data_IF_430300438805
#
_entry.id   IF_430300438805
#
_cell.length_a   1.000
_cell.length_b   1.000
_cell.length_c   1.000
_cell.angle_alpha   90.00
_cell.angle_beta   90.00
_cell.angle_gamma   90.00
#
_symmetry.space_group_name_H-M   'P 1'
#
loop_
_entity.id
_entity.type
_entity.pdbx_description
1 polymer ?
#
# COMPACT_ATOMS: atom_id res chain seq x y z
N UNK A 1 -3.88 20.38 19.65
CA UNK A 1 -5.03 19.33 19.30
C UNK A 1 -4.36 18.18 18.81
N UNK A 2 -4.50 16.68 18.89
CA UNK A 2 -4.12 16.06 17.79
C UNK A 2 -4.79 15.81 16.63
N UNK A 3 -4.64 16.29 15.29
CA UNK A 3 -5.67 16.18 14.34
C UNK A 3 -5.68 14.66 13.90
N UNK A 4 -7.31 14.31 14.00
CA UNK A 4 -7.91 12.93 13.67
C UNK A 4 -7.58 12.36 12.50
N UNK A 5 -7.25 11.59 12.22
CA UNK A 5 -7.07 10.67 11.03
C UNK A 5 -8.01 10.59 10.13
N UNK A 6 -8.35 10.97 8.80
CA UNK A 6 -9.76 10.90 8.25
C UNK A 6 -9.69 9.32 7.32
N UNK A 7 -10.42 8.98 7.13
CA UNK A 7 -10.69 7.78 6.62
C UNK A 7 -12.09 7.85 5.32
N UNK A 8 -12.09 7.64 3.91
CA UNK A 8 -12.83 7.69 3.37
C UNK A 8 -13.73 6.70 3.17
N UNK A 9 -15.04 6.19 3.33
CA UNK A 9 -15.28 4.97 2.78
C UNK A 9 -16.11 5.42 1.82
N UNK A 10 -15.81 3.93 0.84
CA UNK A 10 -16.80 4.09 -0.35
C UNK A 10 -17.56 3.10 -0.31
N UNK A 11 -18.69 2.63 -0.70
CA UNK A 11 -19.57 1.65 -0.65
C UNK A 11 -20.73 1.98 -0.96
N UNK A 12 -21.65 1.01 -1.94
CA UNK A 12 -23.03 1.78 -1.63
C UNK A 12 -24.03 0.88 -1.05
N UNK A 13 -23.36 0.06 -0.36
CA UNK A 13 -24.50 -0.10 0.67
C UNK A 13 -24.11 0.17 1.75
N UNK A 14 -24.92 1.44 2.02
CA UNK A 14 -25.46 2.35 3.30
C UNK A 14 -24.89 1.82 4.80
N UNK A 15 -25.97 0.15 4.92
CA UNK A 15 -25.59 -0.28 6.11
C UNK A 15 -24.08 -0.56 6.32
N UNK A 16 -23.51 -1.26 5.23
CA UNK A 16 -22.20 -1.50 5.58
C UNK A 16 -20.82 -0.88 5.87
N UNK A 17 -21.34 0.41 4.96
CA UNK A 17 -20.57 1.66 5.33
C UNK A 17 -20.67 2.29 6.71
N UNK A 18 -22.49 2.42 6.83
CA UNK A 18 -22.29 2.74 8.22
C UNK A 18 -21.80 2.12 9.49
N UNK A 19 -21.98 0.53 9.56
CA UNK A 19 -21.13 0.11 10.33
C UNK A 19 -19.55 0.18 10.30
N UNK A 20 -19.18 0.01 9.25
CA UNK A 20 -17.29 0.44 9.05
C UNK A 20 -17.32 2.09 9.96
N UNK A 21 -17.65 2.79 9.64
CA UNK A 21 -17.84 4.16 9.72
C UNK A 21 -17.99 3.98 11.75
N UNK A 22 -19.31 3.68 12.19
CA UNK A 22 -19.47 3.83 13.79
C UNK A 22 -18.02 2.81 14.20
N UNK A 23 -17.43 1.45 13.76
CA UNK A 23 -16.38 1.05 14.52
C UNK A 23 -15.04 1.84 14.24
N UNK A 24 -14.85 2.82 13.33
CA UNK A 24 -13.50 3.43 12.97
C UNK A 24 -13.73 4.96 14.04
N UNK A 25 -14.93 4.87 14.26
CA UNK A 25 -15.00 6.43 14.98
C UNK A 25 -14.84 6.22 16.54
N UNK A 26 -15.09 4.60 16.77
CA UNK A 26 -14.64 4.33 17.94
C UNK A 26 -13.54 4.45 18.77
N UNK A 27 -12.77 4.63 17.48
CA UNK A 27 -10.95 3.85 17.07
C UNK A 27 -10.58 5.55 17.08
N UNK A 28 -11.24 6.53 17.12
CA UNK A 28 -11.29 8.02 16.81
C UNK A 28 -10.96 8.43 15.55
N UNK A 29 -11.08 7.57 14.61
CA UNK A 29 -11.01 8.50 13.10
C UNK A 29 -12.30 8.99 13.25
N UNK A 30 -11.65 10.28 12.22
CA UNK A 30 -13.03 10.47 11.29
C UNK A 30 -13.26 10.01 9.74
N UNK A 31 -14.84 10.25 9.78
CA UNK A 31 -14.79 9.28 8.96
C UNK A 31 -15.74 10.00 7.65
N UNK A 32 -15.75 9.61 6.01
CA UNK A 32 -16.84 10.39 5.49
C UNK A 32 -16.92 9.53 4.42
N UNK A 33 -18.32 8.94 4.12
CA UNK A 33 -19.05 8.42 3.36
C UNK A 33 -19.84 8.70 2.38
N UNK A 34 -19.31 7.69 1.18
CA UNK A 34 -19.63 7.73 -0.56
C UNK A 34 -20.73 6.86 -0.83
N UNK A 35 -21.37 6.92 -1.84
CA UNK A 35 -22.12 5.41 -2.63
C UNK A 35 -21.45 5.25 -3.70
N UNK A 36 -20.97 6.45 -4.48
CA UNK A 36 -20.49 5.87 -5.41
C UNK A 36 -19.02 6.32 -6.19
N UNK A 37 -18.68 6.11 -7.71
CA UNK A 37 -17.46 6.23 -7.73
C UNK A 37 -16.95 7.99 -8.31
N UNK A 38 -18.24 8.72 -8.76
CA UNK A 38 -17.75 9.80 -9.10
C UNK A 38 -17.46 10.68 -7.74
N UNK A 39 -18.45 10.30 -7.01
CA UNK A 39 -18.57 11.40 -5.44
C UNK A 39 -17.43 10.83 -4.47
N UNK A 40 -16.92 9.45 -5.00
CA UNK A 40 -15.09 9.07 -4.23
C UNK A 40 -14.24 10.00 -4.75
N UNK A 41 -14.01 10.31 -5.83
CA UNK A 41 -13.06 11.00 -6.81
C UNK A 41 -13.38 12.69 -6.09
N UNK A 42 -14.63 13.10 -5.80
CA UNK A 42 -14.83 14.34 -5.91
C UNK A 42 -14.72 14.47 -4.04
N UNK A 43 -14.92 13.56 -3.32
CA UNK A 43 -14.80 13.85 -2.02
C UNK A 43 -13.17 13.44 -1.65
N UNK A 44 -12.76 12.29 -2.05
CA UNK A 44 -10.89 12.76 -2.27
C UNK A 44 -10.40 13.46 -2.05
N UNK A 45 -10.33 14.89 -3.28
CA UNK A 45 -9.70 15.74 -3.47
C UNK A 45 -9.86 16.96 -2.25
N UNK A 46 -11.32 17.02 -1.39
CA UNK A 46 -11.51 18.01 -0.45
C UNK A 46 -11.81 17.01 0.82
N UNK A 47 -11.45 16.52 0.94
CA UNK A 47 -11.53 15.38 2.48
C UNK A 47 -10.15 15.11 2.55
N UNK A 48 -9.08 15.19 1.26
CA UNK A 48 -7.70 14.48 1.83
C UNK A 48 -7.69 13.50 3.02
N UNK A 49 -8.03 12.27 2.86
CA UNK A 49 -8.36 10.87 3.32
C UNK A 49 -7.04 10.72 3.69
N UNK A 50 -6.36 9.62 4.57
CA UNK A 50 -5.55 9.06 5.11
C UNK A 50 -5.51 7.46 4.85
N UNK A 51 -6.37 7.55 4.44
CA UNK A 51 -6.31 6.32 4.18
C UNK A 51 -8.22 5.92 3.26
N UNK A 52 -8.10 5.11 2.42
CA UNK A 52 -9.57 5.07 1.32
C UNK A 52 -9.72 3.18 1.78
N UNK A 53 -11.01 3.18 2.35
CA UNK A 53 -11.95 1.97 2.09
C UNK A 53 -12.30 1.66 0.69
N UNK A 54 -12.34 0.88 0.18
CA UNK A 54 -13.11 0.89 -1.44
C UNK A 54 -14.07 -0.44 -1.79
N UNK A 55 -15.53 -0.43 -1.76
CA UNK A 55 -16.21 -1.56 -2.49
C UNK A 55 -15.38 -1.14 -3.85
N UNK A 56 -15.36 -2.55 -4.82
CA UNK A 56 -15.47 -2.94 -5.92
C UNK A 56 -16.76 -2.89 -6.83
N UNK A 57 -17.80 -3.09 -6.29
CA UNK A 57 -19.44 -2.98 -7.40
C UNK A 57 -20.07 -1.63 -6.79
N UNK A 58 -18.83 -0.61 -7.17
CA UNK A 58 -19.72 0.71 -7.15
C UNK A 58 -20.68 0.80 -8.31
N UNK A 59 -21.86 1.78 -8.44
CA UNK A 59 -22.62 1.92 -9.40
C UNK A 59 -22.01 3.16 -10.30
N UNK A 60 -22.03 3.33 -11.49
CA UNK A 60 -21.63 4.13 -12.40
C UNK A 60 -19.52 3.84 -12.54
N UNK A 61 -19.06 4.49 -11.84
CA UNK A 61 -17.48 3.98 -11.95
C UNK A 61 -17.03 2.69 -11.18
N UNK A 62 -16.68 2.03 -11.37
CA UNK A 62 -16.51 0.89 -10.21
C UNK A 62 -15.35 0.92 -9.64
N UNK A 63 -14.81 0.46 -8.12
CA UNK A 63 -13.67 0.88 -7.45
C UNK A 63 -12.56 0.32 -8.32
N UNK A 64 -12.12 -0.44 -9.17
CA UNK A 64 -10.86 -0.66 -10.01
C UNK A 64 -10.58 0.83 -10.48
N UNK A 65 -11.37 1.34 -11.11
CA UNK A 65 -11.30 2.66 -11.55
C UNK A 65 -10.92 3.80 -10.99
N UNK A 66 -11.97 4.00 -9.88
CA UNK A 66 -11.66 4.51 -8.77
C UNK A 66 -10.45 4.64 -8.20
N UNK A 67 -9.90 3.56 -7.74
CA UNK A 67 -8.37 2.93 -7.48
C UNK A 67 -7.33 3.31 -8.41
N UNK A 68 -7.27 3.31 -9.79
CA UNK A 68 -6.60 3.71 -10.30
C UNK A 68 -6.44 5.36 -10.80
N UNK A 69 -7.54 6.04 -10.48
CA UNK A 69 -7.78 7.37 -10.92
C UNK A 69 -6.93 8.31 -9.27
N UNK A 70 -6.92 7.45 -8.27
CA UNK A 70 -6.25 8.27 -7.01
C UNK A 70 -4.80 7.75 -6.78
N UNK A 71 -4.44 6.75 -7.83
CA UNK A 71 -3.32 6.10 -7.76
C UNK A 71 -2.40 7.25 -8.72
N UNK A 72 -3.35 7.84 -9.48
CA UNK A 72 -2.70 8.64 -11.18
C UNK A 72 -2.19 10.00 -10.28
N UNK A 73 -2.72 10.42 -9.34
CA UNK A 73 -2.32 11.49 -8.19
C UNK A 73 -1.81 11.35 -6.89
N UNK A 74 -2.31 10.32 -6.35
CA UNK A 74 -1.77 10.04 -4.63
C UNK A 74 -1.24 8.36 -4.32
N UNK A 75 -0.83 8.59 -3.07
CA UNK A 75 0.10 7.55 -2.71
C UNK A 75 -0.80 7.13 -1.10
N UNK A 76 -1.82 8.08 -1.21
CA UNK A 76 -2.88 7.35 -0.21
C UNK A 76 -3.29 6.05 -0.28
N UNK A 77 -2.92 5.10 0.92
CA UNK A 77 -3.55 3.95 1.00
C UNK A 77 -4.73 3.50 0.66
N UNK A 78 -5.13 2.60 -0.21
CA UNK A 78 -6.38 1.65 -0.40
C UNK A 78 -6.35 0.46 -0.07
N UNK A 79 -7.48 0.37 0.88
CA UNK A 79 -7.80 -0.76 1.30
C UNK A 79 -9.27 -1.23 0.50
N UNK A 80 -8.77 -2.44 -0.37
CA UNK A 80 -10.11 -2.85 -1.22
C UNK A 80 -10.93 -3.70 -0.65
N UNK A 81 -12.34 -3.69 -0.11
CA UNK A 81 -13.64 -4.20 0.44
C UNK A 81 -14.10 -5.02 -1.21
N UNK A 82 -14.47 -6.38 -1.10
CA UNK A 82 -15.36 -7.02 -2.09
C UNK A 82 -15.65 -8.49 -1.65
N UNK A 83 -17.06 -8.55 -2.33
CA UNK A 83 -17.76 -9.83 -2.42
C UNK A 83 -17.13 -10.80 -3.03
N UNK A 84 -16.07 -10.78 -3.98
CA UNK A 84 -15.50 -11.58 -4.91
C UNK A 84 -14.63 -12.16 -4.25
N UNK A 85 -14.84 -13.59 -3.93
CA UNK A 85 -13.72 -13.95 -3.50
C UNK A 85 -12.62 -14.74 -4.11
N UNK A 86 -12.67 -14.56 -5.48
CA UNK A 86 -11.86 -14.74 -6.92
C UNK A 86 -10.17 -14.42 -6.71
N UNK A 87 -9.58 -15.30 -6.69
CA UNK A 87 -7.97 -14.71 -6.45
C UNK A 87 -7.61 -13.70 -8.14
N UNK A 88 -8.70 -13.80 -9.07
CA UNK A 88 -8.14 -13.13 -10.31
C UNK A 88 -8.50 -11.23 -9.27
N UNK A 89 -9.81 -11.71 -8.88
CA UNK A 89 -10.08 -10.08 -8.46
C UNK A 89 -9.14 -9.55 -7.84
N UNK A 90 -8.51 -10.26 -6.50
CA UNK A 90 -7.73 -9.95 -5.67
C UNK A 90 -6.27 -9.48 -6.37
N UNK A 91 -5.71 -10.30 -7.17
CA UNK A 91 -4.98 -9.75 -8.31
C UNK A 91 -5.03 -9.01 -8.84
N UNK A 92 -6.10 -8.46 -9.71
CA UNK A 92 -6.55 -6.99 -10.10
C UNK A 92 -6.10 -6.05 -9.57
N UNK A 93 -6.89 -5.96 -8.28
CA UNK A 93 -7.17 -4.96 -7.36
C UNK A 93 -5.69 -4.34 -6.56
N UNK A 94 -5.11 -5.26 -6.80
CA UNK A 94 -3.75 -5.18 -6.29
C UNK A 94 -2.38 -4.61 -6.98
N UNK A 95 -3.06 -5.25 -8.73
CA UNK A 95 -2.06 -4.70 -9.79
C UNK A 95 -2.69 -2.80 -9.75
N UNK A 96 -3.92 -2.95 -9.79
CA UNK A 96 -4.10 -1.68 -9.86
C UNK A 96 -3.74 -0.25 -8.84
N UNK A 97 -3.20 -0.90 -7.58
CA UNK A 97 -2.65 0.24 -6.72
C UNK A 97 -3.09 0.01 -5.21
N UNK A 98 -4.33 -1.26 -5.23
CA UNK A 98 -4.40 -1.53 -3.99
C UNK A 98 -3.09 -1.79 -2.49
N UNK A 99 -3.13 -1.06 -1.29
CA UNK A 99 -2.30 -1.77 -0.58
C UNK A 99 -3.03 -3.15 0.44
N UNK A 100 -4.16 -3.31 0.25
CA UNK A 100 -4.40 -4.29 0.54
C UNK A 100 -6.26 -4.67 0.13
N UNK A 101 -7.03 -5.85 0.50
CA UNK A 101 -7.39 -6.41 0.16
C UNK A 101 -8.63 -7.16 1.06
N UNK A 102 -9.59 -7.12 1.18
CA UNK A 102 -10.61 -7.87 2.25
C UNK A 102 -12.00 -8.05 1.93
N UNK A 103 -12.03 -9.45 1.94
CA UNK A 103 -13.07 -10.19 1.54
C UNK A 103 -14.62 -9.95 2.53
N UNK A 104 -16.03 -9.58 1.78
CA UNK A 104 -16.93 -9.52 2.42
C UNK A 104 -17.83 -10.93 2.78
N UNK A 105 -18.33 -11.16 3.74
CA UNK A 105 -18.41 -10.38 5.27
C UNK A 105 -16.66 -10.50 5.83
N UNK A 106 -16.78 -9.91 6.41
CA UNK A 106 -15.65 -9.91 7.24
C UNK A 106 -15.46 -9.68 8.33
N UNK A 107 -14.98 -9.71 9.58
CA UNK A 107 -14.76 -9.88 11.21
C UNK A 107 -14.43 -7.81 11.54
N UNK A 108 -15.49 -6.65 12.40
CA UNK A 108 -14.75 -5.72 12.43
C UNK A 108 -13.37 -5.37 13.08
N UNK A 109 -12.79 -6.51 13.68
CA UNK A 109 -11.84 -6.08 14.58
C UNK A 109 -10.42 -6.50 13.47
N UNK A 110 -10.61 -7.51 12.22
CA UNK A 110 -9.70 -7.33 11.31
C UNK A 110 -9.63 -6.23 10.66
N UNK A 111 -10.57 -5.50 9.97
CA UNK A 111 -10.78 -4.59 9.38
C UNK A 111 -10.04 -3.17 10.24
N UNK A 112 -10.21 -3.05 11.64
CA UNK A 112 -9.79 -2.03 12.73
C UNK A 112 -8.08 -2.51 12.74
N UNK A 113 -8.14 -4.00 12.81
CA UNK A 113 -6.43 -4.37 12.80
C UNK A 113 -5.89 -3.66 11.33
N UNK A 114 -6.43 -3.84 10.12
CA UNK A 114 -5.80 -3.73 9.26
C UNK A 114 -5.69 -2.35 8.73
N UNK A 115 -6.56 -1.56 8.81
CA UNK A 115 -6.54 -0.08 8.97
C UNK A 115 -5.98 0.66 9.70
N UNK A 116 -5.53 0.24 11.09
CA UNK A 116 -4.48 0.98 12.01
C UNK A 116 -2.93 0.31 11.26
N UNK A 117 -2.75 -0.55 10.53
CA UNK A 117 -1.44 -1.12 10.32
C UNK A 117 -1.11 -0.73 9.20
N UNK A 118 -1.44 -0.23 8.15
CA UNK A 118 -1.57 0.48 7.01
C UNK A 118 -1.52 1.82 7.75
N UNK A 119 -2.55 2.47 7.83
CA UNK A 119 -2.39 4.32 8.72
C UNK A 119 -1.31 4.35 9.38
N UNK A 120 -0.82 3.29 10.11
CA UNK A 120 0.43 3.46 11.54
C UNK A 120 1.78 3.48 10.52
N UNK A 121 1.82 2.44 9.22
CA UNK A 121 2.93 2.39 7.91
C UNK A 121 2.97 3.77 7.56
N UNK A 122 1.52 4.65 7.02
CA UNK A 122 1.64 5.93 6.38
C UNK A 122 2.36 7.07 7.25
N UNK A 123 1.53 6.68 8.02
CA UNK A 123 2.10 8.28 9.12
C UNK A 123 3.27 8.45 9.48
N UNK A 124 4.39 7.53 10.08
CA UNK A 124 6.16 7.70 10.12
C UNK A 124 6.56 8.05 8.73
N UNK A 125 5.53 8.56 7.83
CA UNK A 125 6.60 8.91 6.27
C UNK A 125 5.79 10.56 6.10
N UNK A 126 5.75 11.47 6.88
CA UNK A 126 5.11 12.36 6.95
C UNK A 126 5.88 13.58 8.12
N UNK A 127 6.78 12.67 8.56
CA UNK A 127 7.52 13.82 9.41
C UNK A 127 8.95 14.17 9.20
N UNK A 128 9.42 15.02 8.80
CA UNK A 128 10.77 15.71 8.55
C UNK A 128 11.74 15.60 7.65
N UNK A 129 11.99 16.40 6.71
CA UNK A 129 13.38 16.05 6.06
C UNK A 129 14.71 15.65 6.44
N UNK A 130 15.33 15.32 5.15
CA UNK A 130 16.45 14.19 6.07
C UNK A 130 17.38 15.28 7.32
N UNK A 131 17.13 15.21 8.70
CA UNK A 131 18.45 15.13 8.80
C UNK A 131 19.04 13.38 9.21
N UNK A 132 20.63 13.44 8.74
CA UNK A 132 21.31 12.44 8.81
C UNK A 132 20.90 11.59 10.53
N UNK A 133 19.73 10.69 10.43
CA UNK A 133 19.86 10.11 11.88
C UNK A 133 20.67 8.80 11.93
N UNK A 134 21.55 8.77 12.57
CA UNK A 134 22.24 7.72 13.20
C UNK A 134 21.82 6.66 14.02
N UNK A 135 20.61 5.75 13.77
CA UNK A 135 19.78 4.82 14.69
C UNK A 135 18.62 4.92 14.37
N UNK A 136 18.28 3.85 13.14
CA UNK A 136 16.92 3.56 12.62
C UNK A 136 16.81 2.60 11.94
N UNK A 137 16.01 2.26 11.11
CA UNK A 137 15.77 0.85 10.22
C UNK A 137 16.03 1.31 8.69
N UNK A 138 17.10 1.77 8.23
CA UNK A 138 17.18 2.03 6.98
C UNK A 138 18.32 1.43 6.27
N UNK A 139 18.66 1.40 4.76
CA UNK A 139 19.29 0.97 4.50
C UNK A 139 19.82 2.14 2.94
N UNK A 140 21.05 2.44 2.88
CA UNK A 140 21.83 2.70 1.93
C UNK A 140 22.97 2.27 0.98
N UNK A 141 22.48 2.78 -0.55
CA UNK A 141 23.38 2.25 -1.87
C UNK A 141 23.89 3.29 -2.37
N UNK A 142 25.01 3.75 -3.07
CA UNK A 142 24.84 4.58 -4.21
C UNK A 142 23.63 4.93 -4.79
N UNK A 143 23.49 6.35 -4.79
CA UNK A 143 21.87 6.71 -5.29
C UNK A 143 20.33 6.38 -4.54
N UNK A 144 20.64 5.53 -3.96
CA UNK A 144 19.02 4.85 -2.99
C UNK A 144 20.07 4.70 -1.62
N UNK A 145 18.45 5.34 -1.13
CA UNK A 145 18.57 5.76 0.44
C UNK A 145 16.82 4.74 0.94
N UNK A 146 16.76 3.58 1.27
CA UNK A 146 15.52 3.32 1.52
C UNK A 146 15.35 3.48 3.43
N UNK A 147 14.45 4.17 3.90
CA UNK A 147 14.06 4.41 5.45
C UNK A 147 12.91 4.10 5.96
N UNK A 148 12.95 2.64 6.17
CA UNK A 148 11.52 2.09 6.96
C UNK A 148 11.02 2.91 8.05
N UNK A 149 11.62 4.19 9.00
CA UNK A 149 11.82 4.35 10.25
C UNK A 149 10.48 5.48 9.89
N UNK A 150 11.03 6.48 9.06
CA UNK A 150 10.06 7.43 8.55
C UNK A 150 9.78 7.24 7.26
N UNK A 151 9.17 6.01 6.68
CA UNK A 151 8.57 5.33 5.02
C UNK A 151 9.32 6.27 3.81
N UNK A 152 10.53 6.63 3.97
CA UNK A 152 10.75 7.33 2.93
C UNK A 152 11.62 6.78 1.89
N UNK A 153 12.06 6.81 1.00
CA UNK A 153 12.97 6.48 -0.35
C UNK A 153 13.12 7.64 -0.93
N UNK A 154 14.65 7.90 -0.95
CA UNK A 154 15.12 8.92 -1.87
C UNK A 154 16.29 8.26 -3.08
N UNK A 155 15.79 8.90 -4.26
CA UNK A 155 16.93 8.34 -5.11
C UNK A 155 17.25 9.32 -6.26
N UNK A 156 18.19 8.82 -6.37
CA UNK A 156 19.37 9.95 -6.86
C UNK A 156 19.23 11.38 -6.16
N UNK A 157 19.28 11.36 -5.14
CA UNK A 157 18.89 12.96 -4.35
C UNK A 157 17.66 13.36 -4.28
N UNK A 158 16.62 12.94 -4.99
CA UNK A 158 15.25 13.28 -4.71
C UNK A 158 14.37 11.92 -4.15
N UNK A 159 13.39 12.84 -3.46
CA UNK A 159 12.56 12.12 -2.51
C UNK A 159 11.56 11.63 -3.72
N UNK A 160 10.95 10.03 -3.10
CA UNK A 160 10.22 9.06 -4.59
C UNK A 160 9.22 8.62 -3.53
N UNK A 161 7.54 9.13 -3.34
CA UNK A 161 6.74 8.66 -3.37
C UNK A 161 6.40 7.12 -3.86
N UNK A 162 6.23 6.44 -2.72
CA UNK A 162 5.32 5.10 -2.73
C UNK A 162 4.51 4.45 -1.63
N UNK A 163 3.40 4.14 -2.27
CA UNK A 163 2.89 3.33 -1.10
C UNK A 163 3.33 1.91 -0.50
N UNK A 164 3.01 2.16 0.72
CA UNK A 164 3.60 1.38 1.51
C UNK A 164 3.83 -0.13 1.44
N UNK A 165 3.15 -1.14 0.48
CA UNK A 165 3.79 -2.04 0.41
C UNK A 165 4.94 -2.32 -0.82
N UNK A 166 5.17 -1.24 -1.29
CA UNK A 166 6.20 -1.24 -2.43
C UNK A 166 7.70 -0.55 -1.95
N UNK A 167 7.59 0.38 -0.78
CA UNK A 167 8.47 0.41 0.25
C UNK A 167 8.82 -0.15 1.36
N UNK A 168 7.62 -1.70 1.96
CA UNK A 168 7.80 -2.20 2.52
C UNK A 168 9.12 -3.66 1.81
N UNK A 169 8.76 -3.69 0.29
CA UNK A 169 9.16 -4.52 -0.50
C UNK A 169 10.46 -4.15 -0.77
N UNK A 170 10.92 -3.07 -1.27
CA UNK A 170 12.02 -2.47 -1.21
C UNK A 170 12.92 -2.91 -0.28
N UNK A 171 13.02 -2.48 1.27
CA UNK A 171 13.51 -2.22 2.19
C UNK A 171 13.67 -3.81 2.69
N UNK A 172 12.67 -4.74 2.70
CA UNK A 172 13.26 -5.96 2.80
C UNK A 172 14.48 -6.69 1.49
N UNK A 173 13.77 -6.40 0.51
CA UNK A 173 15.11 -6.80 -0.50
C UNK A 173 16.51 -6.59 -0.48
N UNK A 174 16.32 -5.04 -0.05
CA UNK A 174 17.87 -4.08 0.24
C UNK A 174 17.98 -4.49 1.37
N UNK A 175 17.64 -4.52 2.57
CA UNK A 175 18.16 -5.27 3.52
C UNK A 175 19.12 -6.62 3.51
N UNK A 176 18.56 -7.24 2.62
CA UNK A 176 19.23 -8.79 2.56
C UNK A 176 19.97 -8.83 0.80
N UNK A 177 20.88 -7.97 0.70
CA UNK A 177 21.42 -7.94 -0.46
C UNK A 177 22.16 -9.03 -1.31
N UNK A 178 22.04 -9.60 -2.27
CA UNK A 178 22.48 -11.04 -3.16
C UNK A 178 21.48 -12.27 -2.10
N UNK A 179 20.68 -12.16 -1.49
CA UNK A 179 19.58 -13.01 -0.91
C UNK A 179 18.36 -13.51 -2.04
N UNK A 180 18.32 -14.77 -2.65
CA UNK A 180 17.02 -14.87 -3.51
C UNK A 180 15.81 -14.97 -2.21
N UNK A 181 15.16 -14.82 -2.97
CA UNK A 181 13.36 -14.81 -2.31
C UNK A 181 12.75 -15.37 -3.29
N UNK A 182 12.17 -16.83 -3.13
CA UNK A 182 10.75 -17.13 -3.26
C UNK A 182 9.57 -15.70 -3.50
N UNK A 183 8.52 -15.78 -4.68
CA UNK A 183 7.32 -15.28 -4.54
C UNK A 183 6.40 -15.32 -2.73
N UNK A 184 6.67 -16.54 -2.71
CA UNK A 184 5.91 -16.95 -1.36
C UNK A 184 6.73 -16.77 -0.20
N UNK A 185 7.75 -16.33 -0.01
CA UNK A 185 8.74 -16.03 0.98
C UNK A 185 8.41 -14.14 0.91
N UNK A 186 8.49 -13.48 -0.09
CA UNK A 186 8.23 -12.28 -0.41
C UNK A 186 6.84 -11.75 0.33
N UNK A 187 5.75 -12.74 -0.33
CA UNK A 187 4.61 -12.49 -0.15
C UNK A 187 4.13 -12.78 1.70
N UNK A 188 4.78 -13.64 2.53
CA UNK A 188 4.81 -14.18 3.49
C UNK A 188 5.11 -13.05 4.25
N UNK A 189 6.48 -12.26 4.14
CA UNK A 189 6.80 -11.80 4.81
C UNK A 189 6.35 -10.19 4.36
N UNK A 190 5.88 -9.66 3.27
CA UNK A 190 5.13 -7.98 3.11
C UNK A 190 3.71 -8.21 3.24
N UNK A 191 3.24 -9.06 3.61
CA UNK A 191 1.69 -9.40 3.00
C UNK A 191 1.17 -10.16 4.49
N UNK A 192 1.54 -11.05 4.78
CA UNK A 192 1.81 -12.09 6.24
C UNK A 192 1.25 -13.00 5.55
N UNK A 193 1.32 -14.09 6.79
CA UNK A 193 1.03 -15.37 6.50
C UNK A 193 -0.46 -15.73 6.35
N UNK A 194 -1.09 -15.05 7.03
CA UNK A 194 -2.91 -14.98 6.74
C UNK A 194 -3.24 -14.57 5.22
N UNK A 195 -2.47 -13.95 4.60
CA UNK A 195 -2.60 -13.36 3.10
C UNK A 195 -2.69 -14.51 1.87
N UNK A 196 -4.17 -14.82 1.78
CA UNK A 196 -4.89 -15.52 0.60
C UNK A 196 -5.00 -14.82 -0.46
N UNK A 197 -3.74 -14.72 -0.71
CA UNK A 197 -3.44 -13.75 -2.49
C UNK A 197 -2.72 -14.77 -3.23
N UNK A 198 -2.72 -14.55 -4.95
CA UNK A 198 -2.02 -14.70 -5.22
C UNK A 198 -0.52 -14.40 -5.24
N UNK A 199 0.60 -15.24 -5.68
CA UNK A 199 1.58 -15.13 -5.44
C UNK A 199 2.27 -13.58 -6.68
N UNK A 200 1.78 -13.74 -7.76
CA UNK A 200 1.30 -12.48 -8.76
C UNK A 200 1.53 -11.10 -8.14
N UNK A 201 1.00 -11.23 -7.27
CA UNK A 201 1.04 -10.01 -6.35
C UNK A 201 2.02 -9.02 -6.25
N UNK A 202 3.41 -10.17 -6.14
CA UNK A 202 4.59 -9.79 -5.54
C UNK A 202 5.29 -9.25 -7.02
N UNK A 203 5.58 -9.54 -8.16
CA UNK A 203 5.57 -9.55 -9.44
C UNK A 203 5.03 -8.21 -9.94
N UNK A 204 3.81 -7.39 -9.45
CA UNK A 204 3.23 -6.45 -9.92
C UNK A 204 4.06 -5.43 -9.39
N UNK A 205 4.11 -5.31 -7.37
CA UNK A 205 5.22 -4.58 -7.19
C UNK A 205 6.49 -4.46 -7.42
N UNK A 206 6.89 -5.84 -7.61
CA UNK A 206 8.66 -5.60 -8.29
C UNK A 206 8.24 -4.59 -9.74
N UNK A 207 7.81 -4.68 -10.80
CA UNK A 207 7.05 -3.95 -11.56
C UNK A 207 7.13 -2.41 -11.08
N UNK A 208 6.30 -2.33 -10.71
CA UNK A 208 6.07 -0.49 -9.79
C UNK A 208 7.60 -0.35 -9.42
N UNK A 209 8.10 -0.84 -8.66
CA UNK A 209 9.36 -0.68 -8.42
C UNK A 209 10.47 -0.53 -9.07
N UNK A 210 10.39 -0.89 -10.20
CA UNK A 210 11.56 -1.36 -11.95
C UNK A 210 10.89 0.21 -11.78
N UNK A 211 10.00 0.82 -12.06
CA UNK A 211 9.17 2.16 -12.98
C UNK A 211 9.56 3.45 -12.29
N UNK A 212 9.90 3.22 -11.12
CA UNK A 212 9.85 4.45 -9.87
C UNK A 212 11.53 4.77 -9.61
N UNK A 213 11.92 3.32 -9.50
CA UNK A 213 13.59 3.22 -8.99
C UNK A 213 14.38 2.37 -10.53
N UNK A 214 15.58 2.99 -11.07
CA UNK A 214 15.92 2.53 -12.04
C UNK A 214 16.86 1.37 -11.83
N UNK A 215 17.25 0.96 -12.37
CA UNK A 215 18.75 0.02 -11.80
C UNK A 215 19.91 0.81 -11.84
N UNK A 216 21.08 0.68 -11.65
CA UNK A 216 22.53 1.20 -12.04
C UNK A 216 23.14 0.48 -11.85
N UNK A 217 24.88 0.37 -12.44
CA UNK A 217 25.55 0.34 -12.22
C UNK A 217 26.34 -0.39 -10.87
N UNK A 218 25.55 0.11 -10.17
CA UNK A 218 26.17 -0.35 -8.62
C UNK A 218 25.00 -1.49 -7.61
N UNK A 219 23.77 -1.24 -8.33
CA UNK A 219 22.58 -2.55 -7.59
C UNK A 219 21.74 -2.30 -8.79
N UNK A 220 20.28 -3.54 -8.69
CA UNK A 220 19.90 -3.98 -9.62
C UNK A 220 18.43 -5.06 -8.47
N UNK A 221 17.09 -4.50 -9.06
CA UNK A 221 16.21 -5.43 -8.54
C UNK A 221 16.45 -6.62 -9.98
N UNK A 222 16.93 -7.84 -9.17
CA UNK A 222 16.94 -9.06 -10.47
C UNK A 222 16.00 -9.99 -10.29
N UNK A 223 15.43 -10.22 -11.27
CA UNK A 223 14.51 -11.62 -11.33
C UNK A 223 15.67 -13.11 -11.09
N UNK A 224 15.41 -13.35 -10.85
CA UNK A 224 15.83 -15.61 -10.80
C UNK A 224 14.69 -15.93 -11.36
N UNK A 225 15.15 -15.87 -12.38
CA UNK A 225 13.50 -16.93 -13.40
C UNK A 225 13.15 -18.84 -12.67
N UNK A 226 12.24 -18.43 -12.45
CA UNK A 226 11.39 -20.11 -12.18
C UNK A 226 11.45 -19.40 -10.49
N UNK A 227 12.09 -18.82 -9.47
CA UNK A 227 12.45 -19.12 -8.45
C UNK A 227 11.79 -17.71 -7.80
N UNK A 228 11.98 -16.14 -7.50
CA UNK A 228 11.87 -15.49 -7.26
C UNK A 228 12.96 -13.73 -7.56
N UNK A 229 12.80 -13.05 -6.59
CA UNK A 229 13.28 -11.38 -6.60
C UNK A 229 14.54 -11.52 -5.93
N UNK A 230 15.62 -10.98 -6.49
CA UNK A 230 16.61 -10.19 -5.07
C UNK A 230 17.19 -8.87 -5.43
N UNK A 231 17.56 -8.14 -4.53
CA UNK A 231 18.23 -6.93 -4.74
C UNK A 231 20.01 -7.30 -5.02
N UNK A 232 20.56 -6.94 -6.30
CA UNK A 232 21.39 -7.55 -6.77
C UNK A 232 22.94 -6.42 -6.49
N UNK A 233 23.55 -6.59 -5.44
CA UNK A 233 24.85 -5.50 -5.43
C UNK A 233 25.33 -6.22 -6.27
N UNK A 234 26.00 -4.96 -7.23
CA UNK A 234 27.18 -5.26 -8.43
C UNK A 234 28.60 -4.81 -7.89
N UNK A 235 29.65 -5.49 -8.02
CA UNK A 235 31.02 -5.69 -7.79
C UNK A 235 31.75 -4.97 -8.79
#
# INVERSE_FOLDING_TARGET
MVEKQRILIVDDDENIAELISLYLMKECYETKIVGDGESALSDFDEFKPHLVLLDLMLPGIDGYQVCREIRSKSCTPIIMLSAKGEVFDKVLGLELGADDYMIKPFDSKELIARVKAVIRRFNNSTISLPEVHTGGEYVEYPDLVVNMTNYAVTFLGKNVEMPPKELELLYFLSSHPNQVFTREQLLDNIWGYEYIGDTRTVDVHIKRLREKIHDNQFWAISTVWGIGYKFEVKK
#
